data_IF_112216074716
#
_entry.id   IF_112216074716
#
_cell.length_a   1.000
_cell.length_b   1.000
_cell.length_c   1.000
_cell.angle_alpha   90.00
_cell.angle_beta   90.00
_cell.angle_gamma   90.00
#
_symmetry.space_group_name_H-M   'P 1'
#
loop_
_entity.id
_entity.type
_entity.pdbx_description
1 polymer ?
#
# COMPACT_ATOMS: atom_id res chain seq x y z
N UNK A 1 30.15 45.22 -16.27
CA UNK A 1 29.79 44.47 -15.25
C UNK A 1 29.87 43.68 -14.63
N UNK A 2 30.69 43.09 -14.10
CA UNK A 2 31.71 41.77 -13.41
C UNK A 2 30.40 40.63 -12.73
N UNK A 3 30.42 39.58 -13.46
CA UNK A 3 30.10 38.97 -13.07
C UNK A 3 31.03 37.78 -11.72
N UNK A 4 31.00 38.08 -10.35
CA UNK A 4 32.01 37.26 -9.55
C UNK A 4 31.36 35.95 -9.03
N UNK A 5 33.08 35.23 -9.39
CA UNK A 5 32.47 33.84 -9.25
C UNK A 5 32.89 33.31 -7.32
N UNK A 6 31.45 32.73 -7.17
CA UNK A 6 31.91 32.34 -6.19
C UNK A 6 32.33 31.55 -5.83
N UNK A 7 33.39 31.29 -5.44
CA UNK A 7 34.34 29.74 -5.13
C UNK A 7 33.85 29.75 -3.38
N UNK A 8 32.90 28.64 -3.24
CA UNK A 8 32.63 27.85 -2.24
C UNK A 8 34.10 27.04 -1.49
N UNK A 9 34.83 27.21 -0.27
CA UNK A 9 36.03 26.47 -0.90
C UNK A 9 35.43 25.21 0.17
N UNK A 10 35.50 23.74 -0.05
CA UNK A 10 35.65 22.77 0.81
C UNK A 10 36.90 23.06 1.60
N UNK A 11 36.31 22.98 2.96
CA UNK A 11 37.03 22.81 4.72
C UNK A 11 37.05 21.22 5.35
N UNK A 12 37.83 20.84 4.91
CA UNK A 12 37.90 19.34 5.57
C UNK A 12 37.52 19.41 7.20
N UNK A 13 36.64 18.73 7.23
CA UNK A 13 35.86 18.30 8.71
C UNK A 13 36.50 16.91 8.95
N UNK A 14 37.83 16.67 10.06
CA UNK A 14 38.38 15.94 11.01
C UNK A 14 36.72 14.84 11.53
N UNK A 15 36.96 13.26 11.52
CA UNK A 15 35.99 12.35 12.17
C UNK A 15 36.37 12.80 13.85
N UNK A 16 35.51 12.68 14.86
CA UNK A 16 35.81 12.36 15.77
C UNK A 16 34.61 11.40 16.45
N UNK A 17 35.10 10.50 16.80
CA UNK A 17 34.20 9.01 16.88
C UNK A 17 33.93 9.33 18.51
N UNK A 18 32.49 8.85 19.06
CA UNK A 18 31.98 8.96 20.51
C UNK A 18 30.85 7.70 19.80
N UNK A 19 31.20 6.30 20.04
CA UNK A 19 29.77 5.06 20.56
C UNK A 19 29.06 5.31 22.00
N UNK A 20 27.52 5.55 22.13
CA UNK A 20 27.00 4.49 22.42
C UNK A 20 25.61 4.73 21.95
N UNK A 21 25.11 3.17 22.66
CA UNK A 21 24.11 2.30 22.44
C UNK A 21 22.27 3.18 21.81
N UNK A 22 21.94 2.47 20.93
CA UNK A 22 20.91 1.51 21.18
C UNK A 22 19.62 1.05 20.12
N UNK A 23 19.48 0.38 19.55
CA UNK A 23 18.41 -0.32 18.82
C UNK A 23 18.90 -0.64 16.97
N UNK A 24 18.25 -1.98 17.15
CA UNK A 24 19.13 -2.65 15.66
C UNK A 24 19.02 -2.00 14.32
N UNK A 25 20.21 -1.81 13.80
CA UNK A 25 20.13 -1.23 12.19
C UNK A 25 20.80 -2.84 11.40
N UNK A 26 20.31 -2.67 10.30
CA UNK A 26 21.25 -3.30 8.88
C UNK A 26 22.38 -2.50 8.73
N UNK A 27 23.63 -3.42 8.68
CA UNK A 27 24.95 -2.98 7.99
C UNK A 27 24.93 -2.01 6.70
N UNK A 28 25.70 -0.53 7.17
CA UNK A 28 26.73 0.31 6.41
C UNK A 28 27.82 -0.35 5.68
N UNK A 29 28.13 -1.26 4.72
CA UNK A 29 29.77 -1.50 4.06
C UNK A 29 29.97 -0.38 3.60
N UNK A 30 31.41 0.38 3.78
CA UNK A 30 32.08 0.81 2.96
C UNK A 30 32.87 0.18 1.70
N UNK A 31 32.86 1.84 1.09
CA UNK A 31 33.54 1.30 -0.53
C UNK A 31 35.22 0.92 -0.16
N UNK A 32 35.64 0.06 -1.16
CA UNK A 32 36.95 -0.36 -0.63
C UNK A 32 37.11 -0.21 -2.90
N UNK A 33 38.03 0.56 -3.21
CA UNK A 33 38.52 0.92 -4.76
C UNK A 33 40.15 0.14 -4.77
N UNK A 34 39.79 -0.79 -5.62
CA UNK A 34 41.43 -1.26 -5.84
C UNK A 34 41.81 -0.52 -7.39
N UNK A 35 42.58 0.11 -7.56
CA UNK A 35 43.44 0.98 -9.03
C UNK A 35 44.59 0.70 -8.33
N UNK A 36 45.51 -0.12 -8.51
CA UNK A 36 47.02 0.18 -8.93
C UNK A 36 48.20 -0.98 -8.90
N UNK A 37 48.32 -1.17 -10.23
CA UNK A 37 49.74 -2.18 -10.90
C UNK A 37 49.72 -1.90 -12.75
N UNK A 38 50.91 -1.40 -12.84
CA UNK A 38 51.56 -0.64 -13.93
C UNK A 38 51.95 -1.70 -14.62
N UNK A 39 52.03 -1.67 -15.96
CA UNK A 39 53.33 -1.97 -17.05
C UNK A 39 52.83 -1.44 -18.49
N UNK A 40 54.35 -0.84 -18.58
CA UNK A 40 54.18 -0.22 -20.24
C UNK A 40 54.97 -1.37 -21.24
N UNK A 41 54.33 -1.60 -22.23
CA UNK A 41 55.51 -1.60 -23.89
C UNK A 41 54.77 -1.14 -24.41
N UNK A 42 55.50 -0.27 -25.46
CA UNK A 42 55.71 0.34 -26.69
C UNK A 42 55.55 -1.08 -27.70
N UNK A 43 54.83 -0.47 -28.78
CA UNK A 43 54.84 -0.64 -29.96
C UNK A 43 54.29 -0.02 -31.37
N UNK A 44 54.33 0.52 -32.14
CA UNK A 44 54.23 0.22 -33.97
C UNK A 44 52.75 -0.12 -34.35
N UNK A 45 52.46 1.04 -34.86
CA UNK A 45 51.84 1.15 -36.59
C UNK A 45 51.76 -0.07 -37.34
N UNK A 46 50.48 0.14 -38.15
CA UNK A 46 50.11 -0.01 -39.24
C UNK A 46 49.14 -0.22 -40.03
N UNK A 47 48.49 -0.08 -40.80
CA UNK A 47 47.04 -0.72 -41.50
C UNK A 47 47.40 -1.34 -42.79
N UNK A 48 46.23 -2.00 -43.17
CA UNK A 48 46.29 -2.79 -44.42
C UNK A 48 44.86 -3.21 -44.71
N UNK A 49 43.95 -2.81 -45.26
CA UNK A 49 42.68 -3.67 -45.56
C UNK A 49 43.00 -4.32 -46.90
N UNK A 50 42.27 -5.54 -47.01
CA UNK A 50 42.05 -6.05 -48.52
C UNK A 50 40.81 -7.09 -48.09
N UNK A 51 39.64 -7.17 -48.96
CA UNK A 51 38.64 -8.16 -48.92
C UNK A 51 38.93 -9.41 -49.82
N UNK A 52 37.94 -10.12 -49.97
CA UNK A 52 36.78 -10.97 -49.62
C UNK A 52 37.08 -12.34 -50.24
N UNK A 53 36.83 -13.42 -49.34
CA UNK A 53 36.19 -14.55 -50.08
C UNK A 53 35.08 -15.65 -49.35
N UNK A 54 34.38 -15.57 -49.94
CA UNK A 54 33.17 -16.42 -49.77
C UNK A 54 33.32 -18.18 -49.16
N UNK A 55 32.64 -18.63 -48.35
CA UNK A 55 32.64 -20.08 -47.66
C UNK A 55 31.38 -20.18 -46.99
N UNK A 56 30.32 -20.50 -47.91
CA UNK A 56 28.90 -21.22 -47.21
C UNK A 56 29.49 -22.25 -46.20
N UNK A 57 28.68 -22.23 -45.04
CA UNK A 57 28.67 -23.77 -44.23
C UNK A 57 27.78 -23.46 -43.43
N UNK A 58 26.86 -24.24 -43.87
CA UNK A 58 25.41 -25.12 -43.05
C UNK A 58 25.95 -25.44 -41.89
N UNK A 59 25.60 -25.25 -40.99
CA UNK A 59 25.45 -26.11 -39.51
C UNK A 59 23.88 -25.42 -39.34
N UNK A 60 23.04 -26.38 -39.39
CA UNK A 60 21.69 -27.48 -38.81
C UNK A 60 22.33 -27.83 -37.37
N UNK A 61 22.10 -27.09 -36.59
CA UNK A 61 21.59 -27.86 -34.91
C UNK A 61 21.53 -26.86 -34.14
N UNK A 62 19.91 -27.31 -33.48
CA UNK A 62 19.38 -27.85 -32.43
C UNK A 62 19.14 -26.24 -31.58
N UNK A 63 17.97 -26.31 -31.96
CA UNK A 63 17.30 -25.40 -30.67
C UNK A 63 17.02 -26.44 -29.60
N UNK A 64 18.44 -26.17 -29.12
CA UNK A 64 17.64 -26.44 -27.05
C UNK A 64 16.92 -25.64 -26.92
N UNK A 65 15.49 -26.50 -26.69
CA UNK A 65 14.76 -25.54 -25.96
C UNK A 65 15.09 -25.33 -24.44
N UNK A 66 15.78 -24.60 -24.45
CA UNK A 66 15.88 -24.31 -22.81
C UNK A 66 15.24 -23.61 -22.37
N UNK A 67 14.32 -23.96 -22.11
CA UNK A 67 13.17 -23.89 -21.20
C UNK A 67 13.80 -23.03 -19.58
N UNK A 68 14.49 -22.66 -19.29
CA UNK A 68 15.48 -21.78 -18.41
C UNK A 68 15.00 -20.17 -18.37
N UNK A 69 13.75 -20.13 -17.41
CA UNK A 69 13.59 -18.73 -17.00
C UNK A 69 13.82 -17.45 -17.99
N UNK A 70 13.58 -17.21 -18.90
CA UNK A 70 13.14 -16.07 -19.08
C UNK A 70 13.11 -14.95 -17.61
N UNK A 71 14.13 -14.39 -17.20
CA UNK A 71 14.63 -14.02 -15.65
C UNK A 71 13.93 -12.40 -15.87
N UNK A 72 12.51 -12.40 -16.13
CA UNK A 72 11.66 -11.29 -16.30
C UNK A 72 12.45 -9.82 -15.83
N UNK A 73 13.28 -9.38 -15.92
CA UNK A 73 13.86 -8.12 -15.74
C UNK A 73 12.53 -7.25 -15.36
N UNK A 74 12.14 -6.41 -14.43
CA UNK A 74 11.51 -5.68 -13.95
C UNK A 74 11.62 -4.58 -15.11
N UNK A 75 12.92 -4.39 -15.67
CA UNK A 75 13.35 -2.72 -16.86
C UNK A 75 13.63 -1.68 -15.61
N UNK A 76 13.94 -0.86 -16.41
CA UNK A 76 14.57 0.60 -15.93
C UNK A 76 15.71 0.36 -14.94
N UNK A 77 16.53 -0.52 -15.27
CA UNK A 77 18.51 -0.43 -14.52
C UNK A 77 18.22 -1.04 -12.88
N UNK A 78 17.03 -1.39 -12.98
CA UNK A 78 17.20 -2.41 -11.10
C UNK A 78 17.67 -3.16 -11.85
N UNK A 79 18.48 -3.57 -10.38
CA UNK A 79 19.22 -4.58 -10.41
C UNK A 79 18.53 -5.93 -9.42
N UNK A 80 18.32 -7.67 -9.62
CA UNK A 80 17.51 -8.14 -9.26
C UNK A 80 18.39 -8.59 -7.57
N UNK A 81 18.35 -8.64 -6.66
CA UNK A 81 18.73 -9.23 -5.63
C UNK A 81 18.41 -10.32 -5.06
N UNK A 82 18.99 -11.18 -4.96
CA UNK A 82 18.78 -12.87 -4.78
C UNK A 82 18.95 -13.61 -3.57
N UNK A 83 18.52 -14.92 -3.61
CA UNK A 83 17.84 -15.26 -1.91
C UNK A 83 19.33 -15.52 -1.66
N UNK A 84 19.00 -15.52 -0.23
CA UNK A 84 20.51 -15.70 0.55
C UNK A 84 21.07 -14.06 0.46
N UNK A 85 20.81 -13.07 -0.10
CA UNK A 85 21.56 -11.66 -0.23
C UNK A 85 20.94 -10.91 1.60
N UNK A 86 21.49 -10.28 2.04
CA UNK A 86 21.07 -10.65 3.46
C UNK A 86 20.09 -9.34 3.35
N UNK A 87 19.67 -8.40 2.34
CA UNK A 87 18.87 -7.01 2.26
C UNK A 87 17.42 -7.80 1.71
N UNK A 88 17.49 -8.61 0.76
CA UNK A 88 16.77 -9.26 0.21
C UNK A 88 15.96 -9.92 1.27
N UNK A 89 16.65 -10.64 1.78
CA UNK A 89 16.06 -12.01 3.01
C UNK A 89 15.63 -11.27 4.02
N UNK A 90 16.05 -9.62 4.66
CA UNK A 90 15.39 -9.37 5.41
C UNK A 90 14.06 -8.10 4.96
N UNK A 91 13.97 -8.32 3.64
CA UNK A 91 13.04 -6.99 2.96
C UNK A 91 11.78 -8.27 2.98
N UNK A 92 11.98 -9.50 2.36
CA UNK A 92 11.35 -10.87 2.07
C UNK A 92 10.37 -11.13 3.22
N UNK A 93 11.29 -11.04 4.65
CA UNK A 93 10.71 -11.72 5.80
C UNK A 93 9.56 -10.50 6.36
N UNK A 94 10.31 -9.00 6.59
CA UNK A 94 9.92 -8.19 6.73
C UNK A 94 8.34 -8.15 6.34
N UNK A 95 8.05 -8.38 5.10
CA UNK A 95 6.97 -8.15 4.79
C UNK A 95 5.95 -9.12 4.96
N UNK A 96 6.51 -10.32 4.49
CA UNK A 96 5.64 -11.76 4.65
C UNK A 96 5.30 -11.29 6.06
N UNK A 97 6.36 -11.73 7.51
CA UNK A 97 5.25 -11.57 8.95
C UNK A 97 4.41 -10.36 9.02
N UNK A 98 4.61 -9.33 8.10
CA UNK A 98 3.61 -8.15 8.50
C UNK A 98 2.42 -8.33 7.93
N UNK A 99 2.11 -9.45 6.74
CA UNK A 99 0.97 -9.95 6.25
C UNK A 99 0.03 -10.61 7.04
N UNK A 100 0.81 -11.13 8.21
CA UNK A 100 -0.60 -12.25 8.84
C UNK A 100 -0.40 -13.22 8.07
N UNK A 101 -2.11 -13.77 8.42
CA UNK A 101 -2.24 -15.31 7.67
C UNK A 101 -2.39 -14.78 5.99
N UNK A 102 -2.02 -14.17 5.67
CA UNK A 102 -1.96 -13.73 4.12
C UNK A 102 -0.77 -14.11 3.75
N UNK A 103 0.09 -13.51 4.43
CA UNK A 103 1.86 -14.09 4.33
C UNK A 103 1.92 -14.93 3.94
N UNK A 104 1.20 -16.64 4.67
CA UNK A 104 1.29 -17.83 4.33
C UNK A 104 1.16 -18.11 2.66
N UNK A 105 0.35 -17.52 1.84
CA UNK A 105 -0.23 -17.54 0.71
C UNK A 105 0.28 -16.96 -0.31
N UNK A 106 1.58 -15.70 0.75
CA UNK A 106 1.87 -14.54 -0.32
C UNK A 106 3.24 -15.16 -1.21
N UNK A 107 3.44 -15.39 -2.39
CA UNK A 107 4.74 -15.65 -3.13
C UNK A 107 5.40 -14.32 -3.42
N UNK A 108 6.77 -13.68 -2.79
CA UNK A 108 7.84 -13.17 -3.15
C UNK A 108 7.93 -13.82 -4.55
N UNK A 109 8.79 -12.97 -5.41
CA UNK A 109 8.73 -13.81 -7.15
C UNK A 109 9.90 -12.57 -6.93
N UNK A 110 10.38 -11.58 -6.56
CA UNK A 110 11.71 -11.11 -6.91
C UNK A 110 11.51 -9.56 -6.44
N UNK A 111 12.77 -9.28 -5.86
CA UNK A 111 13.29 -7.55 -5.14
C UNK A 111 14.37 -7.54 -6.09
N UNK A 112 14.58 -6.28 -6.11
CA UNK A 112 14.74 -5.25 -7.31
C UNK A 112 15.68 -4.18 -6.31
N UNK A 113 16.70 -3.92 -6.17
CA UNK A 113 17.22 -2.45 -5.82
C UNK A 113 17.72 -1.30 -7.30
N UNK A 114 17.40 -0.39 -6.90
CA UNK A 114 17.60 0.97 -7.81
C UNK A 114 19.02 0.72 -7.12
N UNK A 115 19.80 0.67 -7.89
CA UNK A 115 21.59 1.56 -7.68
C UNK A 115 22.01 2.58 -7.52
N UNK A 116 21.17 3.54 -8.20
CA UNK A 116 21.30 4.88 -8.65
C UNK A 116 22.79 4.99 -9.50
N UNK A 117 23.25 4.25 -10.59
CA UNK A 117 23.96 4.26 -10.92
C UNK A 117 24.39 5.34 -12.30
N UNK A 118 23.46 5.82 -12.87
CA UNK A 118 23.29 6.86 -13.62
C UNK A 118 23.18 8.31 -13.01
N UNK A 119 24.06 9.36 -13.81
CA UNK A 119 23.94 10.45 -12.97
C UNK A 119 22.48 11.13 -12.37
N UNK A 120 21.53 10.90 -13.53
CA UNK A 120 20.36 11.38 -12.45
C UNK A 120 20.21 11.08 -11.46
N UNK A 121 20.75 9.52 -11.49
CA UNK A 121 19.94 8.64 -10.10
C UNK A 121 20.86 9.51 -8.65
N UNK A 122 22.13 9.23 -9.76
CA UNK A 122 23.34 9.87 -8.60
C UNK A 122 22.90 11.09 -8.10
N UNK A 123 22.37 11.97 -8.90
CA UNK A 123 21.63 13.71 -8.46
C UNK A 123 20.34 13.30 -7.70
N UNK A 124 19.65 12.35 -7.99
CA UNK A 124 18.18 12.04 -6.92
C UNK A 124 18.61 11.86 -5.90
N UNK A 125 19.50 10.93 -5.40
CA UNK A 125 20.28 9.99 -4.10
C UNK A 125 20.69 11.07 -3.06
N UNK A 126 21.76 11.93 -3.94
CA UNK A 126 22.26 13.25 -3.15
C UNK A 126 21.91 13.95 -2.80
N UNK A 127 20.54 14.74 -3.93
CA UNK A 127 19.42 15.64 -3.61
C UNK A 127 18.55 15.29 -1.97
N UNK A 128 18.28 14.05 -2.08
CA UNK A 128 17.40 13.43 -0.96
C UNK A 128 18.72 13.45 0.28
N UNK A 129 20.12 12.94 0.72
CA UNK A 129 21.00 13.21 1.57
C UNK A 129 21.11 14.81 1.63
N UNK A 130 21.07 15.34 0.84
CA UNK A 130 21.05 16.99 0.98
C UNK A 130 20.26 17.42 1.93
N UNK A 131 18.48 17.12 2.00
CA UNK A 131 17.57 17.23 2.21
C UNK A 131 17.22 16.53 3.87
N UNK A 132 17.88 15.26 3.68
CA UNK A 132 18.12 14.76 5.24
C UNK A 132 19.01 16.11 5.89
N UNK A 133 20.30 15.98 5.72
CA UNK A 133 20.79 16.80 6.48
C UNK A 133 20.26 18.18 7.00
N UNK A 134 19.92 18.87 6.02
CA UNK A 134 19.19 20.12 6.43
C UNK A 134 18.01 20.03 7.33
N UNK A 135 17.17 18.64 7.12
CA UNK A 135 16.07 18.70 8.00
C UNK A 135 16.68 18.18 9.37
N UNK A 136 17.51 17.72 9.70
CA UNK A 136 18.39 17.22 10.61
C UNK A 136 18.83 18.67 11.27
N UNK A 137 19.42 19.49 10.73
CA UNK A 137 19.80 20.51 11.12
C UNK A 137 18.67 21.35 12.14
N UNK A 138 17.56 21.28 11.26
CA UNK A 138 16.09 21.85 11.45
C UNK A 138 15.61 21.47 12.43
N UNK A 139 15.91 20.30 12.57
CA UNK A 139 15.08 19.36 13.97
C UNK A 139 15.56 18.71 15.38
N UNK A 140 16.61 19.48 15.59
CA UNK A 140 17.69 18.66 16.73
C UNK A 140 18.00 17.84 16.61
N UNK A 141 18.61 17.65 15.15
CA UNK A 141 19.74 16.60 15.14
C UNK A 141 18.59 15.17 14.59
N UNK A 142 17.63 14.96 14.09
CA UNK A 142 16.38 14.00 13.86
C UNK A 142 15.49 14.33 12.91
N UNK A 143 16.19 13.97 11.02
CA UNK A 143 15.01 13.93 10.42
C UNK A 143 13.97 13.08 10.33
N UNK A 144 13.87 12.27 11.11
CA UNK A 144 13.11 11.11 10.85
C UNK A 144 12.78 10.16 10.11
N UNK A 145 13.97 9.88 9.19
CA UNK A 145 14.06 8.71 8.24
C UNK A 145 13.47 7.70 8.13
N UNK A 146 12.68 7.18 7.43
CA UNK A 146 11.85 6.16 7.63
C UNK A 146 11.57 5.19 6.37
N UNK A 147 11.26 3.92 6.22
CA UNK A 147 11.15 3.02 5.04
C UNK A 147 9.47 3.20 5.23
N UNK A 148 8.70 3.06 4.24
CA UNK A 148 7.60 3.41 3.98
C UNK A 148 7.32 2.78 2.65
N UNK A 149 6.14 2.43 1.97
CA UNK A 149 5.34 1.29 0.81
C UNK A 149 4.86 2.30 0.21
N UNK A 150 4.58 2.45 -1.16
CA UNK A 150 3.91 2.62 -1.98
C UNK A 150 3.47 1.35 -2.74
N UNK A 151 2.33 1.54 -3.25
CA UNK A 151 2.00 0.55 -4.21
C UNK A 151 1.27 1.38 -5.85
N UNK A 152 1.93 0.65 -6.95
CA UNK A 152 1.17 1.04 -7.81
C UNK A 152 1.25 -0.26 -8.86
N UNK A 153 1.06 0.23 -10.33
CA UNK A 153 1.11 -1.00 -11.55
C UNK A 153 2.85 -0.92 -11.95
N UNK A 154 3.35 -1.78 -12.69
CA UNK A 154 4.66 -2.59 -13.00
C UNK A 154 5.26 -0.96 -13.46
N UNK A 155 4.03 -0.09 -14.59
CA UNK A 155 4.85 0.68 -15.78
C UNK A 155 4.76 2.16 -14.75
N UNK A 156 3.95 2.21 -14.18
CA UNK A 156 3.62 3.22 -12.76
C UNK A 156 5.36 3.43 -11.75
N UNK A 157 5.61 2.65 -11.62
CA UNK A 157 6.44 2.03 -10.90
C UNK A 157 7.98 2.34 -11.45
N UNK A 158 7.47 2.09 -12.78
CA UNK A 158 9.34 2.22 -13.43
C UNK A 158 9.18 3.56 -14.11
N UNK A 159 7.86 4.49 -14.08
CA UNK A 159 8.26 5.90 -14.48
C UNK A 159 8.73 6.42 -13.29
N UNK A 160 8.56 6.27 -11.86
CA UNK A 160 8.52 6.93 -10.61
C UNK A 160 10.27 6.80 -10.48
N UNK A 161 10.72 5.68 -10.61
CA UNK A 161 12.27 5.24 -10.48
C UNK A 161 12.85 5.85 -11.68
N UNK A 162 12.67 6.19 -12.88
CA UNK A 162 12.95 6.78 -13.89
C UNK A 162 13.17 8.24 -13.68
N UNK A 163 11.62 8.96 -13.48
CA UNK A 163 11.62 10.12 -13.84
C UNK A 163 10.95 10.71 -12.05
N UNK A 164 10.62 9.68 -11.00
CA UNK A 164 10.09 10.73 -10.01
C UNK A 164 9.01 10.69 -9.74
N UNK A 165 8.16 11.17 -8.92
CA UNK A 165 6.88 10.80 -8.37
C UNK A 165 6.14 12.18 -9.69
N UNK A 166 5.37 11.97 -10.32
CA UNK A 166 4.38 13.08 -11.44
C UNK A 166 3.15 13.35 -10.80
N UNK A 167 2.98 14.64 -10.95
CA UNK A 167 1.97 14.79 -10.70
C UNK A 167 0.25 14.62 -10.63
N UNK A 168 0.46 13.86 -11.56
CA UNK A 168 -0.52 12.85 -11.95
C UNK A 168 -1.40 11.97 -10.82
N UNK A 169 -0.13 11.72 -10.03
CA UNK A 169 -0.74 10.97 -9.09
C UNK A 169 -1.01 11.09 -7.73
N UNK A 170 -1.11 13.08 -7.73
CA UNK A 170 -1.85 13.67 -6.66
C UNK A 170 -3.21 13.59 -6.32
N UNK A 171 -3.80 13.62 -7.94
CA UNK A 171 -5.13 13.30 -7.70
C UNK A 171 -6.18 11.93 -7.37
N UNK A 172 -5.17 11.14 -7.44
CA UNK A 172 -5.89 9.95 -7.48
C UNK A 172 -6.61 9.47 -5.93
N UNK A 173 -6.10 10.22 -4.40
CA UNK A 173 -6.67 10.09 -3.01
C UNK A 173 -6.50 11.28 -2.68
N UNK A 174 -7.15 12.14 -2.29
CA UNK A 174 -7.33 13.44 -1.95
C UNK A 174 -7.75 13.15 -0.07
N UNK A 175 -7.91 12.12 0.34
CA UNK A 175 -8.73 11.96 1.91
C UNK A 175 -7.76 12.55 2.88
N UNK A 176 -6.56 13.04 1.92
CA UNK A 176 -5.81 13.79 3.77
C UNK A 176 -5.09 14.94 2.92
N UNK A 177 -5.48 15.83 1.99
CA UNK A 177 -4.73 16.50 1.15
C UNK A 177 -4.10 16.18 -0.16
N UNK A 178 -3.12 17.02 -0.78
CA UNK A 178 -2.75 16.84 -2.09
C UNK A 178 -1.42 16.32 -2.06
N UNK A 179 -0.83 15.12 -2.07
CA UNK A 179 0.73 14.57 -1.52
C UNK A 179 0.36 13.09 -2.12
N UNK A 180 1.88 12.28 -1.53
CA UNK A 180 1.75 10.95 -1.97
C UNK A 180 1.82 10.12 -0.92
N UNK A 181 1.06 9.27 -0.75
CA UNK A 181 0.35 8.59 0.54
C UNK A 181 1.42 6.92 0.11
N UNK A 182 1.83 6.85 1.36
CA UNK A 182 2.89 5.33 1.90
C UNK A 182 2.69 5.19 3.14
N UNK A 183 2.60 3.90 2.93
CA UNK A 183 2.21 2.67 4.14
C UNK A 183 3.25 2.35 5.12
N UNK A 184 3.28 2.83 6.61
CA UNK A 184 4.50 2.40 7.07
C UNK A 184 5.25 1.06 6.59
N UNK A 185 6.27 0.82 6.85
CA UNK A 185 7.45 -0.43 6.33
C UNK A 185 6.71 -1.11 7.30
N UNK A 186 6.42 -1.41 8.60
CA UNK A 186 5.55 -2.39 9.17
C UNK A 186 4.02 -2.50 9.26
N UNK A 187 3.10 -1.87 8.09
CA UNK A 187 1.98 -1.78 7.83
C UNK A 187 2.08 -2.30 6.34
N UNK A 188 2.22 -2.83 5.45
CA UNK A 188 2.21 -3.26 4.11
C UNK A 188 1.02 -3.67 3.91
N UNK A 189 -0.14 -3.95 4.66
CA UNK A 189 -1.45 -4.22 4.54
C UNK A 189 -2.43 -2.95 3.75
N UNK A 190 -1.88 -2.01 4.43
CA UNK A 190 -2.97 -0.61 3.88
C UNK A 190 -2.24 -0.35 2.31
N UNK A 191 -0.84 -0.57 2.24
CA UNK A 191 -1.18 -0.53 -0.05
C UNK A 191 -1.45 -2.01 -0.35
N UNK A 192 -1.00 -3.46 0.59
CA UNK A 192 -1.72 -4.57 -0.84
C UNK A 192 -3.14 -4.88 -0.98
N UNK A 193 -3.65 -4.42 0.06
CA UNK A 193 -5.34 -4.24 -0.06
C UNK A 193 -5.93 -3.57 -1.12
N UNK A 194 -5.35 -2.33 -2.13
CA UNK A 194 -6.10 -1.45 -2.68
C UNK A 194 -4.87 -1.83 -4.00
N UNK A 195 -4.56 -3.08 -4.07
CA UNK A 195 -3.09 -3.20 -5.54
C UNK A 195 -3.98 -4.35 -6.13
N UNK A 196 -4.05 -3.76 -7.54
CA UNK A 196 -4.56 -4.98 -8.61
C UNK A 196 -3.41 -5.66 -9.16
N UNK A 197 -4.04 -6.92 -9.40
CA UNK A 197 -3.43 -7.89 -10.56
C UNK A 197 -2.78 -7.35 -11.79
N UNK A 198 -1.60 -6.53 -11.86
CA UNK A 198 -1.16 -6.55 -13.34
C UNK A 198 -1.17 -7.60 -14.11
N UNK A 199 -0.54 -6.80 -15.48
CA UNK A 199 -0.79 -7.93 -17.06
C UNK A 199 0.39 -9.25 -17.14
N UNK A 200 1.37 -8.51 -16.17
CA UNK A 200 1.78 -9.79 -15.78
C UNK A 200 1.77 -11.14 -14.82
N UNK A 201 0.77 -10.93 -14.58
CA UNK A 201 -0.15 -11.54 -13.00
C UNK A 201 0.60 -11.42 -11.61
N UNK A 202 1.21 -10.54 -11.69
CA UNK A 202 1.88 -9.61 -10.35
C UNK A 202 1.51 -8.57 -9.44
N UNK A 203 1.64 -8.45 -8.32
CA UNK A 203 1.54 -6.89 -7.66
C UNK A 203 2.76 -6.64 -7.50
N UNK A 204 3.12 -5.30 -7.62
CA UNK A 204 4.32 -4.32 -7.25
C UNK A 204 4.14 -3.06 -6.53
N UNK A 205 5.14 -3.50 -5.26
CA UNK A 205 5.29 -2.15 -4.31
C UNK A 205 6.61 -1.69 -4.79
N UNK A 206 6.90 -0.04 -3.82
CA UNK A 206 7.72 0.50 -4.37
C UNK A 206 7.91 0.75 -2.56
N UNK A 207 9.59 0.38 -1.97
CA UNK A 207 10.11 0.54 -0.70
C UNK A 207 10.75 1.75 -1.06
N UNK A 208 10.10 2.30 -0.21
CA UNK A 208 11.28 4.07 -0.15
C UNK A 208 11.71 4.32 0.90
N UNK A 209 12.68 4.99 1.18
CA UNK A 209 13.14 5.72 1.87
C UNK A 209 12.72 7.16 2.71
N UNK A 210 12.20 7.68 3.26
CA UNK A 210 10.99 9.02 3.35
C UNK A 210 11.78 9.60 4.62
N UNK A 211 11.50 11.22 4.52
CA UNK A 211 12.10 11.84 5.41
C UNK A 211 10.76 12.23 5.70
N UNK A 212 10.39 12.51 7.35
CA UNK A 212 9.43 12.56 7.55
C UNK A 212 9.09 14.10 8.69
N UNK A 213 10.36 14.22 8.91
CA UNK A 213 10.64 15.44 9.96
C UNK A 213 9.75 15.11 10.82
N UNK A 214 9.32 15.98 11.43
CA UNK A 214 7.95 16.89 12.48
C UNK A 214 7.06 16.45 11.72
N UNK A 215 6.00 15.17 12.53
CA UNK A 215 4.44 15.20 11.51
C UNK A 215 3.31 16.20 11.80
N UNK A 216 3.02 16.02 11.18
CA UNK A 216 1.40 16.80 11.73
C UNK A 216 0.19 15.61 11.21
N UNK A 217 -0.42 15.58 12.01
CA UNK A 217 -2.18 14.95 12.09
C UNK A 217 -3.01 15.52 10.74
N UNK A 218 -3.53 14.92 10.07
CA UNK A 218 -4.12 15.28 8.74
C UNK A 218 -5.54 14.65 8.86
N UNK A 219 -6.61 15.83 8.83
CA UNK A 219 -7.80 15.48 9.19
C UNK A 219 -8.47 14.72 7.27
N UNK A 220 -9.10 13.92 6.94
CA UNK A 220 -9.90 13.72 6.54
C UNK A 220 -10.42 14.52 5.96
N UNK A 221 -10.71 15.06 4.91
CA UNK A 221 -10.80 15.53 3.41
C UNK A 221 -10.08 17.30 3.51
N UNK A 222 -8.68 17.21 4.00
CA UNK A 222 -8.23 18.37 4.12
C UNK A 222 -7.94 18.61 2.36
N UNK A 223 -7.66 19.79 2.05
CA UNK A 223 -7.16 20.67 0.44
C UNK A 223 -5.83 20.93 0.21
N UNK A 224 -4.52 20.39 1.71
CA UNK A 224 -3.21 21.14 2.09
C UNK A 224 -2.54 20.24 1.02
N UNK A 225 -1.77 20.67 0.72
CA UNK A 225 -0.64 20.51 -0.58
C UNK A 225 0.98 20.61 0.00
N UNK A 226 0.72 21.24 1.15
CA UNK A 226 2.07 21.58 1.82
C UNK A 226 1.66 21.62 3.29
N UNK A 227 3.12 21.48 4.27
CA UNK A 227 2.69 21.77 5.97
C UNK A 227 1.71 23.37 6.25
N UNK A 228 1.08 22.69 7.67
CA UNK A 228 0.26 23.83 7.61
C UNK A 228 0.83 24.79 8.54
N UNK A 229 2.10 24.48 8.76
CA UNK A 229 3.13 25.54 9.36
C UNK A 229 4.58 25.29 9.17
N UNK A 230 5.79 26.26 9.60
CA UNK A 230 7.08 25.80 9.64
C UNK A 230 7.22 24.61 10.45
N UNK A 231 6.51 24.54 12.05
CA UNK A 231 6.70 23.55 12.58
C UNK A 231 6.60 21.74 12.20
N UNK A 232 5.96 22.01 11.30
CA UNK A 232 5.98 20.87 10.16
C UNK A 232 6.61 20.36 9.28
N UNK A 233 6.81 19.28 8.57
CA UNK A 233 7.52 18.61 7.27
C UNK A 233 6.52 17.75 6.64
N UNK A 234 5.95 16.61 7.15
CA UNK A 234 4.68 15.58 6.57
C UNK A 234 3.72 15.46 7.17
N UNK A 235 2.68 14.99 6.15
CA UNK A 235 1.40 14.62 7.65
C UNK A 235 1.34 13.11 7.70
N UNK A 236 0.78 12.68 8.67
CA UNK A 236 0.07 11.42 9.17
C UNK A 236 -1.46 11.48 9.67
N UNK A 237 -1.87 10.08 9.26
CA UNK A 237 -3.09 9.86 9.85
C UNK A 237 -3.52 9.60 11.20
N UNK A 238 -2.41 8.78 11.82
CA UNK A 238 -2.42 9.51 12.87
C UNK A 238 -1.06 9.03 13.59
N UNK A 239 -1.03 9.72 14.78
CA UNK A 239 0.36 9.58 15.56
C UNK A 239 1.07 8.80 16.14
N UNK A 240 0.03 8.49 16.75
CA UNK A 240 0.37 6.75 17.64
C UNK A 240 0.35 5.59 16.88
N UNK A 241 -0.33 5.46 15.64
CA UNK A 241 -0.44 4.31 14.84
C UNK A 241 -0.91 4.86 14.11
N UNK A 242 0.61 5.22 12.95
CA UNK A 242 0.44 5.90 11.96
C UNK A 242 -0.26 4.41 10.48
N UNK A 243 -1.18 4.73 9.65
CA UNK A 243 -1.62 3.88 8.57
C UNK A 243 -1.03 4.36 7.44
N UNK A 244 -1.02 5.62 7.17
CA UNK A 244 -0.68 6.59 5.86
C UNK A 244 0.40 7.86 6.02
N UNK A 245 1.72 7.94 5.91
CA UNK A 245 2.55 8.66 5.64
C UNK A 245 1.62 10.14 4.15
N UNK A 246 2.11 11.22 4.61
CA UNK A 246 1.42 12.05 3.32
C UNK A 246 2.71 12.59 3.51
N UNK A 247 3.52 12.30 2.14
CA UNK A 247 4.18 13.33 1.85
C UNK A 247 3.59 14.75 0.85
N UNK A 248 3.94 15.90 0.99
CA UNK A 248 3.26 16.90 0.45
C UNK A 248 3.78 16.81 -1.10
N UNK A 249 2.81 17.48 -1.61
CA UNK A 249 3.17 17.72 -3.39
C UNK A 249 4.60 18.43 -3.73
N UNK A 250 4.70 19.56 -2.95
CA UNK A 250 6.07 20.41 -2.71
C UNK A 250 7.44 19.81 -1.95
N UNK A 251 7.39 18.80 -1.89
CA UNK A 251 8.45 17.70 -1.40
C UNK A 251 8.92 15.99 -1.86
N UNK A 252 7.64 15.87 -3.03
CA UNK A 252 7.33 13.97 -2.92
C UNK A 252 8.48 14.06 -3.61
N UNK A 253 9.74 14.63 -4.84
CA UNK A 253 10.81 14.29 -5.39
C UNK A 253 12.18 14.44 -4.83
N UNK A 254 12.35 15.04 -3.10
CA UNK A 254 12.99 15.86 -2.00
C UNK A 254 12.88 14.75 -1.20
N UNK A 255 11.78 13.90 -0.75
CA UNK A 255 11.59 13.29 0.51
C UNK A 255 11.59 11.80 0.09
N UNK A 256 11.35 11.43 -0.75
CA UNK A 256 11.03 10.26 -1.50
C UNK A 256 11.94 9.78 -2.18
N UNK A 257 12.76 8.81 -1.46
CA UNK A 257 13.75 7.99 -2.55
C UNK A 257 13.63 6.64 -2.67
N UNK A 258 13.11 6.46 -3.99
CA UNK A 258 12.55 5.28 -4.22
C UNK A 258 13.79 4.06 -4.33
N UNK A 259 13.99 3.01 -3.42
CA UNK A 259 15.11 2.19 -3.32
C UNK A 259 14.51 0.66 -3.70
N UNK A 260 13.66 0.32 -3.17
CA UNK A 260 13.94 -1.24 -3.72
C UNK A 260 12.52 -1.43 -4.42
N UNK A 261 12.22 -2.48 -5.02
CA UNK A 261 10.68 -3.42 -6.08
C UNK A 261 10.56 -3.98 -5.30
N UNK A 262 9.67 -4.37 -4.93
CA UNK A 262 9.48 -5.81 -5.10
C UNK A 262 8.13 -6.60 -5.83
N UNK A 263 7.90 -7.53 -6.59
CA UNK A 263 7.41 -8.08 -7.15
C UNK A 263 6.71 -9.31 -6.34
N UNK A 264 5.06 -9.40 -5.88
CA UNK A 264 4.83 -10.86 -5.29
C UNK A 264 3.41 -11.29 -6.29
N UNK A 265 3.07 -12.27 -5.86
CA UNK A 265 1.66 -12.93 -5.87
C UNK A 265 0.92 -13.22 -4.53
N UNK A 266 -0.27 -13.30 -4.64
CA UNK A 266 -1.12 -13.28 -3.75
C UNK A 266 -2.69 -13.41 -3.83
N UNK A 267 -3.41 -14.08 -3.37
CA UNK A 267 -4.80 -14.85 -3.49
C UNK A 267 -5.90 -13.19 -3.98
N UNK A 268 -6.64 -13.59 -4.96
CA UNK A 268 -7.28 -12.41 -6.17
C UNK A 268 -8.18 -12.03 -4.98
N UNK A 269 -9.15 -12.93 -4.61
CA UNK A 269 -9.67 -12.14 -3.26
C UNK A 269 -9.11 -11.68 -2.26
N UNK A 270 -8.70 -10.32 -1.67
CA UNK A 270 -7.99 -10.30 -0.69
C UNK A 270 -9.13 -9.89 0.65
N UNK A 271 -10.78 -9.84 0.54
CA UNK A 271 -12.19 -9.37 0.71
C UNK A 271 -11.77 -10.67 2.35
N UNK A 272 -11.35 -11.72 2.02
CA UNK A 272 -11.40 -12.56 3.09
C UNK A 272 -10.73 -12.64 4.46
N UNK A 273 -9.33 -11.90 4.50
CA UNK A 273 -8.41 -11.52 4.85
C UNK A 273 -8.31 -10.38 5.96
N UNK A 274 -9.25 -9.26 5.23
CA UNK A 274 -9.23 -8.02 5.82
C UNK A 274 -10.62 -8.30 7.27
N UNK A 275 -11.21 -9.55 6.89
CA UNK A 275 -12.40 -9.52 7.96
C UNK A 275 -11.62 -10.08 9.29
N UNK A 276 -10.07 -10.64 9.17
CA UNK A 276 -9.42 -11.31 10.40
C UNK A 276 -8.52 -10.48 11.61
N UNK A 277 -8.27 -9.32 10.81
CA UNK A 277 -7.02 -8.70 11.52
C UNK A 277 -7.52 -7.17 11.67
N UNK A 278 -8.78 -6.75 11.51
CA UNK A 278 -9.99 -5.99 11.92
C UNK A 278 -10.56 -6.61 13.19
N UNK A 279 -9.85 -6.32 14.66
CA UNK A 279 -10.57 -6.82 15.86
C UNK A 279 -11.93 -5.86 15.53
N UNK A 280 -13.10 -7.23 15.26
CA UNK A 280 -14.43 -6.76 15.02
C UNK A 280 -14.62 -5.62 15.95
N UNK A 281 -14.67 -4.04 15.03
CA UNK A 281 -15.38 -2.98 15.15
C UNK A 281 -16.96 -3.38 14.50
N UNK A 282 -17.53 -4.76 15.71
CA UNK A 282 -18.92 -4.78 14.86
C UNK A 282 -19.90 -3.76 15.10
N UNK A 283 -20.00 -3.56 13.79
CA UNK A 283 -20.46 -1.70 13.16
C UNK A 283 -21.25 -1.50 14.63
N UNK A 284 -20.87 -0.62 15.47
CA UNK A 284 -21.84 -0.06 16.69
C UNK A 284 -23.28 -0.21 16.72
N UNK A 285 -23.38 0.20 15.36
CA UNK A 285 -25.15 0.75 14.59
C UNK A 285 -25.57 -0.93 14.31
N UNK A 286 -26.69 -1.06 13.85
CA UNK A 286 -27.33 -1.80 13.38
C UNK A 286 -27.43 -1.16 11.88
N UNK A 287 -27.05 -2.38 11.13
CA UNK A 287 -27.23 -2.82 9.56
C UNK A 287 -28.78 -2.45 9.24
N UNK A 288 -29.01 -0.95 8.95
CA UNK A 288 -30.35 -0.75 8.48
C UNK A 288 -29.75 -0.98 6.67
N UNK A 289 -31.28 -1.15 5.89
CA UNK A 289 -31.41 -0.72 4.85
C UNK A 289 -31.59 0.76 4.45
N UNK A 290 -30.90 1.02 3.36
CA UNK A 290 -31.06 2.55 2.69
C UNK A 290 -32.61 2.80 2.20
N UNK A 291 -33.50 2.05 2.39
CA UNK A 291 -34.78 2.23 2.10
C UNK A 291 -35.75 2.47 3.15
N UNK A 292 -35.21 1.68 4.46
CA UNK A 292 -35.85 1.74 5.68
C UNK A 292 -35.30 3.03 6.40
N UNK A 293 -33.98 3.63 6.05
CA UNK A 293 -33.22 4.59 6.58
C UNK A 293 -33.98 5.81 5.94
N UNK A 294 -34.47 6.13 4.43
CA UNK A 294 -35.04 6.74 3.76
C UNK A 294 -36.51 6.76 4.69
N UNK A 295 -36.90 6.21 4.85
CA UNK A 295 -38.48 5.98 5.51
C UNK A 295 -38.32 6.33 7.43
N UNK A 296 -36.97 6.00 7.72
CA UNK A 296 -37.13 6.33 8.85
C UNK A 296 -36.79 8.00 8.66
N UNK A 297 -35.68 8.57 7.49
CA UNK A 297 -35.91 10.02 7.81
C UNK A 297 -37.12 10.90 7.56
N UNK A 298 -37.71 9.95 6.33
CA UNK A 298 -39.43 10.88 5.60
C UNK A 298 -39.90 11.65 6.82
N UNK A 299 -39.72 10.79 7.93
CA UNK A 299 -40.76 11.53 9.36
C UNK A 299 -40.29 12.86 9.99
N UNK A 300 -38.93 13.20 9.48
CA UNK A 300 -38.47 14.41 10.14
C UNK A 300 -38.08 15.32 9.07
N UNK A 301 -37.48 14.88 7.31
CA UNK A 301 -37.41 15.79 6.55
C UNK A 301 -38.60 16.03 5.49
N UNK A 302 -38.70 17.23 4.84
CA UNK A 302 -39.31 17.58 4.20
C UNK A 302 -39.58 16.55 2.84
N UNK A 303 -40.85 16.49 2.35
CA UNK A 303 -41.12 15.56 1.14
C UNK A 303 -39.98 15.46 -0.12
N UNK A 304 -39.84 17.01 -0.39
CA UNK A 304 -38.53 17.90 -1.25
C UNK A 304 -37.20 17.52 -1.36
N UNK A 305 -36.68 17.30 -0.04
CA UNK A 305 -35.79 17.13 0.25
C UNK A 305 -35.28 15.32 0.13
N UNK A 306 -36.36 14.55 0.87
CA UNK A 306 -36.64 13.14 0.64
C UNK A 306 -36.60 12.29 -0.88
N UNK A 307 -37.22 13.76 -1.87
CA UNK A 307 -36.95 13.41 -3.06
C UNK A 307 -35.54 13.53 -3.40
N UNK A 308 -34.65 14.40 -3.30
CA UNK A 308 -33.76 14.51 -3.23
C UNK A 308 -32.67 13.74 -2.71
N UNK A 309 -32.54 12.69 -1.86
CA UNK A 309 -32.29 11.36 -1.23
C UNK A 309 -32.27 10.48 -2.26
N UNK A 310 -33.81 10.34 -2.39
CA UNK A 310 -34.40 9.15 -3.14
C UNK A 310 -33.25 9.42 -4.76
N UNK A 311 -33.23 10.35 -5.42
CA UNK A 311 -32.97 11.05 -6.79
C UNK A 311 -31.64 10.72 -6.37
N UNK A 312 -30.69 10.59 -5.61
CA UNK A 312 -29.28 9.94 -5.25
C UNK A 312 -28.90 8.67 -5.26
N UNK A 313 -29.75 7.87 -4.79
CA UNK A 313 -30.30 6.26 -4.76
C UNK A 313 -30.12 5.75 -6.03
N UNK A 314 -31.06 6.59 -6.44
CA UNK A 314 -31.55 6.07 -8.06
C UNK A 314 -29.53 6.13 -9.17
N UNK A 315 -29.16 7.22 -8.59
CA UNK A 315 -28.19 7.65 -9.22
C UNK A 315 -26.60 6.63 -9.12
N UNK A 316 -26.91 6.54 -7.70
CA UNK A 316 -25.51 4.99 -7.30
C UNK A 316 -26.33 3.97 -7.61
N UNK A 317 -27.25 3.54 -8.00
CA UNK A 317 -28.26 2.07 -8.65
C UNK A 317 -27.72 2.22 -10.09
N UNK A 318 -27.73 3.49 -10.88
CA UNK A 318 -27.21 3.59 -12.02
C UNK A 318 -25.66 3.85 -12.93
N UNK A 319 -24.51 4.32 -11.29
CA UNK A 319 -23.42 4.17 -11.35
C UNK A 319 -23.23 5.12 -11.38
N UNK A 320 -23.70 6.04 -11.79
CA UNK A 320 -23.57 7.60 -12.13
C UNK A 320 -22.88 8.08 -11.07
N UNK A 321 -22.76 7.83 -9.60
CA UNK A 321 -22.00 8.04 -8.50
C UNK A 321 -21.37 7.25 -7.51
N UNK A 322 -20.65 7.37 -6.84
CA UNK A 322 -19.90 6.29 -6.06
C UNK A 322 -20.77 6.13 -4.49
N UNK A 323 -20.57 5.16 -4.09
CA UNK A 323 -20.82 4.48 -2.71
C UNK A 323 -20.63 5.83 -1.87
N UNK A 324 -19.67 6.38 -2.12
CA UNK A 324 -19.13 7.30 -1.06
C UNK A 324 -19.80 8.51 -0.96
N UNK A 325 -19.82 9.22 -2.65
CA UNK A 325 -20.80 10.45 -2.51
C UNK A 325 -22.15 10.66 -2.77
N UNK A 326 -22.60 8.96 -2.87
CA UNK A 326 -24.00 9.24 -2.38
C UNK A 326 -23.99 9.22 -0.56
N UNK A 327 -23.48 8.37 0.18
CA UNK A 327 -22.95 9.18 1.76
C UNK A 327 -22.55 10.57 2.58
N UNK A 328 -21.73 10.94 0.98
CA UNK A 328 -21.52 12.22 1.60
C UNK A 328 -22.72 13.51 1.45
N UNK A 329 -23.65 13.03 0.08
CA UNK A 329 -24.47 13.78 -0.10
C UNK A 329 -25.68 13.26 0.70
N UNK A 330 -26.45 12.43 1.44
CA UNK A 330 -27.12 12.07 2.54
C UNK A 330 -26.53 12.81 3.54
N UNK A 331 -25.34 12.50 4.03
CA UNK A 331 -24.58 13.41 5.15
C UNK A 331 -24.90 15.28 5.02
N UNK A 332 -24.90 15.46 3.90
CA UNK A 332 -24.93 17.02 3.63
C UNK A 332 -26.45 17.54 3.93
N UNK A 333 -27.62 16.30 3.46
CA UNK A 333 -29.43 16.31 3.08
C UNK A 333 -29.39 16.45 4.95
N UNK A 334 -29.09 15.87 5.30
CA UNK A 334 -29.95 14.99 6.51
C UNK A 334 -29.01 15.63 7.66
N UNK A 335 -27.85 15.42 7.98
CA UNK A 335 -27.24 16.29 8.66
C UNK A 335 -27.17 14.77 9.58
N UNK A 336 -25.49 14.86 10.21
CA UNK A 336 -24.99 13.66 11.15
C UNK A 336 -25.51 13.08 11.70
N UNK A 337 -26.61 14.01 12.69
CA UNK A 337 -26.73 14.35 13.98
C UNK A 337 -28.46 13.39 14.00
N UNK A 338 -29.36 13.93 13.09
CA UNK A 338 -30.22 13.30 12.78
C UNK A 338 -30.26 11.86 12.25
N UNK A 339 -28.88 11.32 11.39
CA UNK A 339 -28.69 10.60 10.63
C UNK A 339 -28.50 9.02 11.95
N UNK A 340 -27.63 9.69 12.86
CA UNK A 340 -27.07 9.04 14.34
C UNK A 340 -28.42 8.82 14.87
N UNK A 341 -29.77 9.74 14.71
CA UNK A 341 -30.76 9.77 15.68
C UNK A 341 -32.18 8.88 15.50
N UNK A 342 -31.95 8.85 13.72
CA UNK A 342 -32.64 7.78 13.19
C UNK A 342 -32.08 6.42 12.98
N UNK A 343 -30.90 6.36 12.64
CA UNK A 343 -29.96 4.81 12.75
C UNK A 343 -30.14 3.98 14.48
N UNK A 344 -30.07 4.47 15.38
CA UNK A 344 -30.42 4.59 17.06
C UNK A 344 -32.03 4.01 16.82
N UNK A 345 -32.63 4.31 16.25
CA UNK A 345 -34.14 4.53 17.19
C UNK A 345 -34.86 3.22 15.90
N UNK A 346 -33.70 2.56 15.23
CA UNK A 346 -34.43 1.26 14.87
C UNK A 346 -32.83 0.36 15.53
N UNK A 347 -32.53 0.47 15.75
CA UNK A 347 -31.51 -0.43 16.69
C UNK A 347 -32.47 -0.71 18.28
N UNK A 348 -32.99 -0.03 18.34
CA UNK A 348 -34.35 0.17 19.72
C UNK A 348 -35.19 -0.19 19.54
N UNK A 349 -35.91 -0.87 18.07
CA UNK A 349 -36.87 -1.45 17.24
C UNK A 349 -35.93 -3.12 17.44
N UNK A 350 -35.16 -3.44 16.68
CA UNK A 350 -34.45 -5.18 16.70
C UNK A 350 -34.68 -5.56 17.92
N UNK A 351 -34.60 -5.15 19.21
CA UNK A 351 -34.51 -5.65 20.53
C UNK A 351 -36.03 -5.69 20.96
N UNK A 352 -37.12 -4.94 20.32
CA UNK A 352 -38.40 -5.77 20.42
C UNK A 352 -38.87 -6.55 19.92
N UNK A 353 -38.54 -6.93 18.76
CA UNK A 353 -38.95 -7.76 17.65
C UNK A 353 -37.80 -8.86 18.35
N UNK A 354 -36.90 -9.14 18.57
CA UNK A 354 -35.92 -9.81 19.31
C UNK A 354 -36.55 -10.70 20.43
N UNK A 355 -37.31 -9.82 21.07
CA UNK A 355 -38.06 -10.50 22.46
C UNK A 355 -39.50 -10.70 21.87
N UNK A 356 -40.05 -10.57 21.10
CA UNK A 356 -41.71 -10.95 20.32
C UNK A 356 -41.50 -11.81 19.74
N UNK A 357 -39.97 -12.34 18.65
CA UNK A 357 -39.90 -14.18 18.53
C UNK A 357 -39.60 -14.74 19.31
N UNK A 358 -38.88 -14.25 19.80
CA UNK A 358 -38.59 -15.54 21.06
C UNK A 358 -39.84 -15.55 21.94
N UNK A 359 -41.27 -14.76 22.78
CA UNK A 359 -42.40 -15.22 23.40
C UNK A 359 -42.83 -16.01 22.21
N UNK A 360 -42.87 -15.67 20.70
CA UNK A 360 -43.39 -17.05 19.77
C UNK A 360 -42.56 -17.88 19.80
N UNK A 361 -41.32 -18.19 19.43
CA UNK A 361 -40.72 -19.37 19.88
C UNK A 361 -41.04 -20.45 21.35
N UNK A 362 -41.40 -19.98 22.00
CA UNK A 362 -42.04 -20.62 23.14
C UNK A 362 -42.55 -20.94 23.50
N UNK A 363 -44.02 -19.75 23.00
CA UNK A 363 -45.44 -20.56 22.95
C UNK A 363 -45.93 -21.36 21.71
N UNK A 364 -44.93 -21.43 20.67
CA UNK A 364 -44.89 -22.65 20.16
C UNK A 364 -44.40 -24.27 20.38
N UNK A 365 -43.63 -24.07 21.25
CA UNK A 365 -42.59 -24.46 21.84
C UNK A 365 -43.45 -25.84 23.31
N UNK A 366 -44.39 -25.67 23.76
CA UNK A 366 -45.39 -26.19 24.42
C UNK A 366 -46.50 -27.09 24.57
N UNK A 367 -46.75 -27.18 23.13
CA UNK A 367 -47.75 -28.08 22.55
C UNK A 367 -48.02 -29.11 21.40
N UNK A 368 -46.59 -29.30 21.43
CA UNK A 368 -46.51 -30.82 20.62
C UNK A 368 -45.11 -31.93 21.76
N UNK A 369 -46.11 -32.32 23.13
CA UNK A 369 -45.81 -33.67 23.71
C UNK A 369 -46.55 -34.23 24.18
N UNK A 370 -48.03 -34.13 23.70
CA UNK A 370 -48.92 -35.76 24.08
C UNK A 370 -48.74 -36.70 23.20
N UNK A 371 -48.77 -38.01 23.31
CA UNK A 371 -49.13 -38.81 21.96
C UNK A 371 -48.01 -39.40 21.13
N UNK A 372 -47.23 -40.44 21.35
CA UNK A 372 -47.02 -41.75 21.28
C UNK A 372 -46.16 -42.59 22.10
N UNK A 373 -46.81 -43.38 22.98
CA UNK A 373 -45.85 -44.87 22.96
C UNK A 373 -46.03 -45.53 22.65
N UNK A 374 -44.54 -47.11 22.35
CA UNK A 374 -44.25 -47.84 21.60
C UNK A 374 -44.63 -49.01 22.80
N UNK A 375 -45.12 -50.23 22.71
CA UNK A 375 -44.75 -51.34 22.60
C UNK A 375 -45.55 -52.07 23.69
N UNK A 376 -46.01 -53.02 23.24
CA UNK A 376 -45.47 -54.65 24.48
C UNK A 376 -45.89 -55.56 23.42
N UNK A 377 -45.35 -56.43 23.29
CA UNK A 377 -45.26 -58.01 22.78
C UNK A 377 -47.06 -58.40 23.36
N UNK A 378 -47.11 -59.43 22.73
CA UNK A 378 -47.45 -60.85 22.68
C UNK A 378 -47.75 -61.71 21.76
N UNK A 379 -47.21 -63.32 21.59
CA UNK A 379 -47.02 -64.14 21.18
C UNK A 379 -48.40 -64.85 20.73
N UNK A 380 -48.89 -65.20 19.51
CA UNK A 380 -49.01 -66.59 19.10
C UNK A 380 -48.89 -67.15 17.95
N UNK A 381 -48.88 -68.45 17.32
CA UNK A 381 -48.80 -69.13 16.79
C UNK A 381 -50.28 -69.62 15.69
N UNK A 382 -49.71 -70.62 14.56
CA UNK A 382 -50.63 -71.44 14.05
C UNK A 382 -51.41 -71.22 12.91
N UNK A 383 -51.36 -71.62 11.49
CA UNK A 383 -51.55 -72.50 10.68
C UNK A 383 -52.89 -72.40 10.02
N UNK A 384 -53.26 -72.12 8.30
CA UNK A 384 -54.05 -73.14 7.64
C UNK A 384 -55.33 -72.18 7.41
N UNK A 385 -55.40 -71.93 6.54
CA UNK A 385 -55.78 -72.40 4.73
C UNK A 385 -55.25 -72.10 3.79
#
# INVERSE_FOLDING_TARGET
>A
MNYSRVQLGITDCVIDDGENFASGKLPCDSFHNPNNSRTRSVSSCLETAHDPDTAVSDCESCASSDDSDQLQEFGGGLVRLFEGDRVHDVIRRNFLSRLGFLGAQTKVVAIHRNPYSDAIGQAKMQSFQIFTKALETKRHGNANVRYAWYGNTRNEIREIVKYGFGGHLIDSNRLYGRGIYLAPDNCPMECVKNLVVGNDGLRHLLLCRVILGKQEVVDPGSDQCHPSSAEFDSGVDDLSNPKKYIVWSTNMNTHILPEFVMSFKAPASLRGYFRAGESSRKPTSPWISFPTLISGLSKFLPHSTIGLITKHLVDHREKKISRRELINRVRQIAGDRLLIAVVKSFASQETSFSSLVSIIVLQTCDSQHIFSHPRTSISHRLTSS
#
